data_IF_128517762582
#
_entry.id   IF_128517762582
#
_cell.length_a   1.000
_cell.length_b   1.000
_cell.length_c   1.000
_cell.angle_alpha   90.00
_cell.angle_beta   90.00
_cell.angle_gamma   90.00
#
_symmetry.space_group_name_H-M   'P 1'
#
loop_
_entity.id
_entity.type
_entity.pdbx_description
1 polymer ?
#
# COMPACT_ATOMS: atom_id res chain seq x y z
N UNK A 1 -6.66 -19.93 -16.82
CA UNK A 1 -8.17 -19.02 -16.44
C UNK A 1 -9.43 -19.30 -16.90
N UNK A 2 -10.18 -19.85 -16.00
CA UNK A 2 -11.67 -19.64 -15.69
C UNK A 2 -12.18 -18.95 -15.82
N UNK A 3 -13.59 -18.63 -16.58
CA UNK A 3 -14.48 -17.48 -16.60
C UNK A 3 -15.05 -17.93 -15.18
N UNK A 4 -15.23 -16.77 -14.35
CA UNK A 4 -16.76 -17.08 -13.19
C UNK A 4 -17.96 -17.62 -13.74
N UNK A 5 -18.65 -18.85 -13.46
CA UNK A 5 -20.09 -18.18 -13.44
C UNK A 5 -21.27 -16.97 -12.97
N UNK A 6 -22.15 -16.90 -13.64
CA UNK A 6 -23.56 -15.80 -13.13
C UNK A 6 -23.35 -15.74 -11.77
N UNK A 7 -23.68 -17.08 -10.83
CA UNK A 7 -23.74 -16.87 -9.42
C UNK A 7 -22.66 -16.63 -8.87
N UNK A 8 -21.50 -16.91 -9.45
CA UNK A 8 -20.47 -16.52 -8.54
C UNK A 8 -19.90 -15.12 -8.90
N UNK A 9 -20.29 -14.08 -10.15
CA UNK A 9 -19.68 -13.04 -10.35
C UNK A 9 -21.26 -12.35 -9.08
N UNK A 10 -22.24 -12.91 -8.97
CA UNK A 10 -23.63 -12.23 -8.50
C UNK A 10 -22.50 -12.13 -6.85
N UNK A 11 -22.02 -13.22 -6.13
CA UNK A 11 -22.30 -13.53 -5.27
C UNK A 11 -21.15 -12.61 -4.42
N UNK A 12 -20.01 -12.39 -5.63
CA UNK A 12 -18.96 -11.42 -5.43
C UNK A 12 -19.69 -9.80 -5.59
N UNK A 13 -20.33 -9.59 -6.64
CA UNK A 13 -20.86 -7.94 -6.33
C UNK A 13 -21.82 -8.44 -4.96
N UNK A 14 -22.84 -9.10 -3.99
CA UNK A 14 -23.20 -9.19 -3.18
C UNK A 14 -21.88 -8.53 -1.58
N UNK A 15 -21.06 -9.39 -1.64
CA UNK A 15 -19.72 -9.28 -0.79
C UNK A 15 -18.89 -8.16 -1.32
N UNK A 16 -19.03 -7.03 -2.29
CA UNK A 16 -18.42 -6.01 -2.78
C UNK A 16 -19.75 -4.77 -2.10
N UNK A 17 -20.71 -4.78 -1.80
CA UNK A 17 -21.70 -3.80 -1.53
C UNK A 17 -21.69 -4.31 -0.03
N UNK A 18 -21.82 -5.47 0.39
CA UNK A 18 -21.58 -5.45 1.71
C UNK A 18 -20.09 -4.71 2.54
N UNK A 19 -19.33 -5.07 1.65
CA UNK A 19 -18.09 -4.42 2.56
C UNK A 19 -18.37 -2.75 2.18
N UNK A 20 -18.87 -2.25 1.16
CA UNK A 20 -18.93 -1.24 1.11
C UNK A 20 -19.98 -0.15 2.44
N UNK A 21 -20.99 -1.27 2.82
CA UNK A 21 -22.20 -0.81 3.77
C UNK A 21 -20.93 -1.41 5.13
N UNK A 22 -20.31 -2.30 5.06
CA UNK A 22 -19.76 -2.22 6.48
C UNK A 22 -18.37 -1.07 6.91
N UNK A 23 -17.66 -0.85 6.05
CA UNK A 23 -16.59 0.58 5.75
C UNK A 23 -17.14 1.20 4.27
N UNK A 24 -17.50 2.19 4.48
CA UNK A 24 -18.17 3.09 3.34
C UNK A 24 -16.80 3.82 2.98
N UNK A 25 -15.99 4.32 3.78
CA UNK A 25 -14.71 4.64 3.08
C UNK A 25 -13.49 3.87 2.11
N UNK A 26 -13.34 2.53 2.39
CA UNK A 26 -13.28 1.72 1.79
C UNK A 26 -13.76 1.63 0.19
N UNK A 27 -14.92 1.95 -0.27
CA UNK A 27 -15.65 2.01 -1.73
C UNK A 27 -14.99 2.15 -2.72
N UNK A 28 -13.56 3.33 -2.40
CA UNK A 28 -12.73 2.88 -3.73
C UNK A 28 -12.45 1.95 -4.26
N UNK A 29 -11.74 1.69 -3.06
CA UNK A 29 -10.91 0.15 -3.33
C UNK A 29 -11.69 -1.10 -3.54
N UNK A 30 -13.11 -1.13 -2.97
CA UNK A 30 -14.06 -2.45 -3.38
C UNK A 30 -14.12 -2.27 -4.88
N UNK A 31 -14.58 -0.83 -5.46
CA UNK A 31 -14.97 -0.85 -6.72
C UNK A 31 -14.13 -0.99 -7.67
N UNK A 32 -12.40 -1.15 -7.27
CA UNK A 32 -11.70 -1.06 -8.11
C UNK A 32 -11.01 -2.49 -7.91
N UNK A 33 -11.21 -3.57 -7.65
CA UNK A 33 -10.98 -4.65 -7.02
C UNK A 33 -10.96 -5.54 -8.47
N UNK A 34 -10.27 -6.80 -8.93
CA UNK A 34 -10.51 -7.10 -10.45
C UNK A 34 -10.83 -8.46 -9.84
N UNK A 35 -12.16 -9.36 -10.13
CA UNK A 35 -12.14 -10.45 -9.76
C UNK A 35 -11.67 -11.52 -9.99
N UNK A 36 -11.16 -12.34 -9.23
CA UNK A 36 -10.51 -13.56 -10.20
C UNK A 36 -10.80 -14.55 -8.73
N UNK A 37 -10.25 -16.37 -9.88
CA UNK A 37 -10.72 -17.33 -9.06
C UNK A 37 -9.55 -18.32 -8.81
N UNK A 38 -9.37 -18.26 -7.49
CA UNK A 38 -8.59 -19.43 -6.82
C UNK A 38 -8.93 -20.24 -5.55
N UNK A 39 -8.23 -21.07 -5.05
CA UNK A 39 -9.03 -21.59 -3.48
C UNK A 39 -8.96 -20.77 -2.32
N UNK A 40 -8.38 -19.77 -2.47
CA UNK A 40 -7.92 -18.33 -1.21
C UNK A 40 -7.80 -17.30 -1.95
N UNK A 41 -8.49 -16.18 -0.79
CA UNK A 41 -7.63 -14.99 -1.46
C UNK A 41 -6.08 -14.65 -1.42
N UNK A 42 -6.05 -13.68 -2.15
CA UNK A 42 -4.55 -13.21 -2.12
C UNK A 42 -4.39 -11.81 -2.80
N UNK A 43 -3.87 -11.18 -2.26
CA UNK A 43 -3.40 -9.88 -2.81
C UNK A 43 -2.25 -9.62 -3.86
N UNK A 44 -2.21 -9.22 -4.97
CA UNK A 44 -0.82 -9.14 -5.73
C UNK A 44 -0.89 -7.37 -5.16
N UNK A 45 1.29 -7.58 -5.81
CA UNK A 45 1.64 -5.91 -6.06
C UNK A 45 0.68 -4.99 -7.28
N UNK A 46 -0.16 -4.14 -6.61
CA UNK A 46 -1.07 -3.21 -7.93
C UNK A 46 -2.35 -3.92 -8.04
N UNK A 47 -2.69 -4.96 -7.98
CA UNK A 47 -4.15 -5.57 -7.69
C UNK A 47 -4.81 -6.60 -6.78
N UNK A 48 -5.81 -5.79 -6.29
CA UNK A 48 -6.61 -6.63 -5.25
C UNK A 48 -7.19 -7.70 -6.37
N UNK A 49 -6.92 -8.93 -6.06
CA UNK A 49 -7.13 -10.48 -6.56
C UNK A 49 -8.54 -10.63 -5.36
N UNK A 50 -9.40 -10.49 -5.56
CA UNK A 50 -10.37 -10.96 -4.57
C UNK A 50 -11.10 -11.99 -4.96
N UNK A 51 -10.37 -13.67 -4.25
CA UNK A 51 -10.69 -14.77 -5.46
C UNK A 51 -11.77 -15.21 -3.60
N UNK A 52 -13.41 -15.66 -4.61
CA UNK A 52 -13.78 -16.09 -3.90
C UNK A 52 -13.59 -17.94 -3.63
N UNK A 53 -13.61 -18.14 -2.85
CA UNK A 53 -13.74 -19.89 -2.68
C UNK A 53 -14.40 -21.00 -3.67
N UNK A 54 -13.86 -21.63 -3.96
CA UNK A 54 -14.45 -22.48 -5.00
C UNK A 54 -15.56 -23.29 -4.62
N UNK A 55 -16.65 -23.24 -5.05
CA UNK A 55 -17.65 -24.19 -4.23
C UNK A 55 -17.50 -25.53 -4.56
N UNK A 56 -16.27 -26.40 -5.10
CA UNK A 56 -16.57 -27.79 -5.52
C UNK A 56 -14.86 -27.85 -5.45
N UNK A 57 -14.70 -27.36 -4.34
CA UNK A 57 -12.95 -27.70 -3.20
C UNK A 57 -13.19 -29.07 -2.87
N UNK A 58 -13.99 -30.14 -2.50
CA UNK A 58 -14.21 -31.33 -2.33
C UNK A 58 -13.73 -31.50 -0.78
N UNK A 59 -13.15 -30.64 -0.29
CA UNK A 59 -12.21 -30.89 1.31
C UNK A 59 -13.03 -29.49 2.11
N UNK A 60 -13.75 -28.34 1.68
CA UNK A 60 -14.59 -26.96 2.06
C UNK A 60 -15.82 -27.13 1.69
N UNK A 61 -16.74 -27.99 2.08
CA UNK A 61 -18.04 -27.99 1.52
C UNK A 61 -18.84 -27.06 2.00
N UNK A 62 -18.41 -25.72 2.65
CA UNK A 62 -18.88 -24.03 3.02
C UNK A 62 -19.17 -23.20 2.02
N UNK A 63 -19.47 -22.60 1.46
CA UNK A 63 -19.49 -21.36 0.47
C UNK A 63 -19.32 -20.54 1.80
N UNK A 64 -18.58 -19.60 1.78
CA UNK A 64 -18.91 -18.20 2.34
C UNK A 64 -19.85 -17.63 2.54
N UNK A 65 -20.57 -16.94 3.28
CA UNK A 65 -21.85 -16.19 3.50
C UNK A 65 -20.70 -14.80 2.90
N UNK A 66 -21.75 -13.94 2.19
CA UNK A 66 -21.39 -12.82 1.76
C UNK A 66 -21.29 -11.51 2.61
N UNK A 67 -21.46 -12.20 4.01
CA UNK A 67 -20.62 -11.34 5.20
C UNK A 67 -19.01 -11.48 5.00
N UNK A 68 -18.65 -12.69 5.24
CA UNK A 68 -17.87 -13.26 5.14
C UNK A 68 -17.00 -12.53 3.70
N UNK A 69 -17.62 -13.27 3.08
CA UNK A 69 -16.54 -12.70 1.52
C UNK A 69 -16.48 -10.87 1.55
N UNK A 70 -16.89 -10.41 2.17
CA UNK A 70 -17.10 -9.24 2.50
C UNK A 70 -15.95 -8.41 3.29
N UNK A 71 -15.84 -9.39 4.56
CA UNK A 71 -15.01 -9.09 5.46
C UNK A 71 -13.32 -9.72 4.75
N UNK A 72 -13.48 -9.89 3.91
CA UNK A 72 -11.99 -11.06 3.85
C UNK A 72 -11.57 -10.36 2.12
N UNK A 73 -12.64 -9.69 1.36
CA UNK A 73 -11.98 -8.83 0.59
C UNK A 73 -11.54 -7.08 1.25
N UNK A 74 -12.21 -7.02 2.55
CA UNK A 74 -11.86 -5.84 2.95
C UNK A 74 -10.23 -6.00 3.56
N UNK A 75 -10.22 -7.03 4.38
CA UNK A 75 -8.61 -7.50 4.29
C UNK A 75 -7.44 -7.48 3.36
N UNK A 76 -7.94 -8.09 2.42
CA UNK A 76 -6.57 -8.25 1.25
C UNK A 76 -6.57 -6.98 0.48
N UNK A 77 -7.60 -5.81 0.71
CA UNK A 77 -7.48 -4.66 0.54
C UNK A 77 -6.82 -3.70 1.34
N UNK A 78 -6.77 -4.05 2.86
CA UNK A 78 -5.85 -3.68 4.08
C UNK A 78 -4.51 -3.75 3.73
N UNK A 79 -4.02 -5.13 3.21
CA UNK A 79 -2.83 -4.78 2.82
C UNK A 79 -2.05 -4.02 1.47
N UNK A 80 -3.09 -3.82 0.65
CA UNK A 80 -2.52 -2.49 -0.03
C UNK A 80 -2.28 -1.13 0.37
N UNK A 81 -3.61 -0.90 1.00
CA UNK A 81 -3.66 0.51 1.87
C UNK A 81 -2.65 0.70 2.52
N UNK A 82 -1.86 -0.36 3.39
CA UNK A 82 -0.95 -0.15 4.22
C UNK A 82 0.49 -0.22 4.28
N UNK A 83 0.25 -1.43 2.29
CA UNK A 83 1.69 -0.79 2.05
C UNK A 83 2.86 -1.89 2.09
N UNK A 84 2.05 -3.28 2.86
CA UNK A 84 2.77 -4.69 3.47
C UNK A 84 3.94 -5.08 2.29
N UNK A 85 3.89 -5.23 1.30
CA UNK A 85 4.75 -5.87 0.77
C UNK A 85 5.74 -4.81 0.47
N UNK A 86 5.65 -3.41 0.76
CA UNK A 86 6.82 -2.47 0.65
C UNK A 86 7.67 -2.28 1.45
N UNK A 87 6.61 -2.51 2.77
CA UNK A 87 7.46 -2.10 4.15
C UNK A 87 8.35 -3.58 4.34
N UNK A 88 7.75 -4.45 3.83
CA UNK A 88 8.98 -5.56 3.79
C UNK A 88 9.92 -5.68 3.35
N UNK A 89 10.06 -4.98 2.05
CA UNK A 89 11.18 -5.04 1.61
C UNK A 89 12.50 -3.46 2.25
N UNK A 90 11.84 -3.31 3.41
CA UNK A 90 12.36 -2.20 4.02
C UNK A 90 13.03 -2.86 5.23
N UNK A 91 12.67 -3.93 5.90
CA UNK A 91 13.07 -4.84 6.82
C UNK A 91 14.70 -5.48 6.31
N UNK A 92 15.15 -5.64 7.40
CA UNK A 92 16.65 -6.23 7.49
C UNK A 92 16.05 -7.54 6.67
N UNK A 93 16.63 -7.71 5.96
CA UNK A 93 16.86 -8.84 5.60
C UNK A 93 18.01 -10.10 5.83
N UNK A 94 17.58 -11.87 6.09
CA UNK A 94 16.17 -12.11 5.50
C UNK A 94 15.06 -12.10 6.60
N UNK A 95 13.70 -11.71 5.70
CA UNK A 95 12.50 -11.66 6.12
C UNK A 95 11.97 -12.80 6.47
N UNK A 96 11.54 -13.19 7.60
CA UNK A 96 10.60 -14.32 7.57
C UNK A 96 9.23 -13.78 6.78
N UNK A 97 8.87 -14.26 5.85
CA UNK A 97 7.73 -14.27 5.37
C UNK A 97 6.43 -14.19 6.11
N UNK A 98 6.45 -15.59 6.65
CA UNK A 98 5.12 -16.11 7.45
C UNK A 98 5.28 -15.58 8.70
N UNK A 99 6.15 -15.28 9.21
CA UNK A 99 6.03 -14.23 10.27
C UNK A 99 5.58 -12.81 9.95
N UNK A 100 6.10 -12.21 8.74
CA UNK A 100 5.56 -11.04 8.26
C UNK A 100 4.04 -11.31 7.56
N UNK A 101 3.51 -12.32 7.17
CA UNK A 101 2.05 -12.06 7.07
C UNK A 101 1.23 -12.71 7.78
N UNK A 102 1.80 -13.19 9.09
CA UNK A 102 1.06 -13.29 10.52
C UNK A 102 1.20 -11.63 11.39
N UNK A 103 2.10 -10.59 11.32
CA UNK A 103 1.81 -9.44 11.31
C UNK A 103 1.06 -8.41 10.77
N UNK A 104 1.39 -8.41 9.54
CA UNK A 104 0.11 -7.90 9.05
C UNK A 104 -1.19 -8.11 8.76
N UNK A 105 -1.47 -9.12 9.12
CA UNK A 105 -2.61 -10.18 9.39
C UNK A 105 -3.36 -9.55 10.31
N UNK A 106 -2.63 -9.74 11.41
CA UNK A 106 -3.39 -9.06 12.99
C UNK A 106 -3.22 -7.12 12.86
N UNK A 107 -2.37 -6.65 11.83
CA UNK A 107 -2.86 -4.88 12.40
C UNK A 107 -3.70 -5.21 11.38
N UNK A 108 -4.08 -5.88 10.23
CA UNK A 108 -5.18 -5.56 9.15
C UNK A 108 -6.87 -5.69 10.24
N UNK A 109 -6.69 -7.45 10.87
CA UNK A 109 -7.52 -7.53 11.34
C UNK A 109 -8.47 -7.28 12.69
N UNK A 110 -7.38 -6.34 13.47
CA UNK A 110 -7.97 -5.53 14.65
C UNK A 110 -8.54 -4.82 14.53
N UNK A 111 -8.49 -3.93 12.93
CA UNK A 111 -9.38 -2.94 12.72
C UNK A 111 -10.67 -3.13 12.34
N UNK A 112 -10.23 -4.26 11.40
CA UNK A 112 -11.85 -5.05 11.26
C UNK A 112 -12.60 -5.59 12.05
N UNK A 113 -12.18 -5.83 12.85
CA UNK A 113 -13.17 -6.73 14.12
C UNK A 113 -13.23 -5.57 15.14
N UNK A 114 -12.65 -4.11 15.30
CA UNK A 114 -12.87 -2.88 15.74
C UNK A 114 -13.78 -2.62 15.19
N UNK A 115 -14.61 -2.49 13.78
CA UNK A 115 -15.32 -2.19 12.83
C UNK A 115 -16.34 -3.21 12.70
N UNK A 116 -16.74 -4.17 13.86
CA UNK A 116 -17.71 -5.23 13.43
C UNK A 116 -17.69 -5.98 12.12
N UNK A 117 -16.95 -5.81 11.12
CA UNK A 117 -16.84 -6.55 9.84
C UNK A 117 -16.96 -8.23 10.09
N UNK A 118 -17.37 -8.93 9.89
CA UNK A 118 -17.78 -10.57 10.02
C UNK A 118 -16.04 -11.38 8.99
N UNK A 119 -15.45 -11.67 9.62
CA UNK A 119 -14.24 -12.36 8.97
C UNK A 119 -14.47 -14.01 9.07
N UNK A 120 -13.65 -14.58 8.52
CA UNK A 120 -13.64 -15.89 8.75
C UNK A 120 -13.06 -16.52 10.17
N UNK A 121 -13.63 -17.40 10.47
CA UNK A 121 -12.79 -18.30 11.41
C UNK A 121 -11.87 -18.76 11.86
N UNK A 122 -11.15 -18.20 13.19
CA UNK A 122 -9.42 -18.73 12.85
C UNK A 122 -8.55 -17.17 12.74
N UNK A 123 -8.87 -16.03 12.52
CA UNK A 123 -8.45 -15.07 11.73
C UNK A 123 -7.18 -14.76 12.57
N UNK A 124 -6.04 -13.91 12.12
CA UNK A 124 -4.69 -13.81 12.93
C UNK A 124 -5.35 -12.33 13.39
N UNK A 125 -5.43 -12.64 14.84
CA UNK A 125 -5.85 -11.32 15.47
C UNK A 125 -4.14 -11.11 16.81
N UNK A 126 -3.90 -9.36 16.86
CA UNK A 126 -2.90 -9.22 18.20
C UNK A 126 -3.06 -9.82 19.05
N UNK A 127 -4.15 -10.66 19.73
CA UNK A 127 -4.37 -11.57 21.06
C UNK A 127 -3.85 -12.40 20.61
N UNK A 128 -4.43 -12.77 19.31
CA UNK A 128 -3.61 -14.56 18.94
C UNK A 128 -2.39 -14.67 18.68
N UNK A 129 -1.85 -13.83 18.65
CA UNK A 129 0.11 -14.06 18.10
C UNK A 129 0.02 -13.01 20.28
N UNK A 130 -0.50 -13.14 20.70
CA UNK A 130 0.36 -12.61 22.46
C UNK A 130 0.76 -11.26 22.55
N UNK A 131 0.55 -10.69 21.53
CA UNK A 131 0.27 -9.05 21.20
C UNK A 131 -0.81 -8.25 21.51
N UNK A 132 0.15 -6.65 22.32
CA UNK A 132 -1.42 -5.94 22.41
C UNK A 132 -1.68 -5.69 21.39
N UNK A 133 -3.52 -5.36 21.28
CA UNK A 133 -4.14 -4.09 20.18
C UNK A 133 -3.79 -2.97 20.28
N UNK A 134 -3.97 -2.75 18.36
CA UNK A 134 -3.50 -1.15 18.19
C UNK A 134 -2.23 -1.07 17.72
N UNK A 135 -1.42 -1.99 17.76
CA UNK A 135 0.22 -1.55 17.28
C UNK A 135 0.16 -2.19 15.39
N UNK A 136 1.04 -1.62 15.08
CA UNK A 136 1.59 -1.88 13.56
C UNK A 136 2.27 -3.18 13.41
N UNK A 137 2.24 -3.42 12.04
CA UNK A 137 2.78 -4.99 11.87
C UNK A 137 4.33 -4.96 11.93
N UNK A 138 5.22 -3.76 11.96
CA UNK A 138 6.65 -4.33 12.48
C UNK A 138 6.84 -4.34 13.65
N UNK A 139 5.71 -4.34 14.80
CA UNK A 139 5.54 -4.55 16.06
C UNK A 139 5.19 -5.76 16.34
N UNK A 140 4.56 -6.52 15.61
CA UNK A 140 4.10 -7.43 15.81
C UNK A 140 4.78 -8.52 14.91
N UNK A 141 5.28 -8.09 13.92
CA UNK A 141 6.40 -8.76 13.52
C UNK A 141 8.01 -9.06 14.30
N UNK A 142 8.54 -8.14 14.68
CA UNK A 142 9.22 -8.15 15.83
C UNK A 142 9.35 -9.23 17.27
N UNK A 143 7.67 -9.39 17.50
CA UNK A 143 7.80 -9.97 18.82
C UNK A 143 7.68 -11.38 17.99
N UNK A 144 7.20 -11.83 17.05
CA UNK A 144 7.30 -13.19 16.28
C UNK A 144 8.71 -13.93 16.08
N UNK A 145 9.52 -12.65 15.95
CA UNK A 145 11.01 -13.32 15.24
C UNK A 145 12.00 -13.06 16.51
N UNK A 146 11.63 -12.44 17.70
CA UNK A 146 12.45 -12.63 18.82
C UNK A 146 12.30 -14.08 19.62
N UNK A 147 13.36 -15.13 19.33
CA UNK A 147 13.28 -16.48 19.72
C UNK A 147 13.10 -16.11 21.61
N UNK A 148 13.05 -15.36 22.20
CA UNK A 148 13.40 -15.30 23.37
C UNK A 148 11.95 -14.81 24.14
N UNK A 149 10.87 -14.44 23.51
CA UNK A 149 9.57 -14.14 23.64
C UNK A 149 8.14 -15.08 23.23
N UNK A 150 8.51 -16.34 22.81
CA UNK A 150 7.33 -17.31 22.88
C UNK A 150 6.94 -17.69 24.10
N UNK A 151 5.98 -17.67 24.71
CA UNK A 151 4.61 -17.85 25.53
C UNK A 151 4.57 -19.67 25.20
N UNK A 152 4.90 -20.37 26.00
CA UNK A 152 4.78 -21.97 26.05
C UNK A 152 3.70 -22.03 25.24
N UNK A 153 3.42 -22.64 24.12
CA UNK A 153 2.33 -22.26 23.22
C UNK A 153 2.97 -21.64 21.94
N UNK A 154 3.83 -22.63 21.12
CA UNK A 154 4.39 -22.24 19.59
C UNK A 154 2.96 -22.50 19.14
N UNK A 155 2.72 -21.72 18.34
CA UNK A 155 1.76 -21.93 17.55
C UNK A 155 1.85 -22.84 16.60
N UNK A 156 1.69 -24.32 17.25
CA UNK A 156 1.95 -25.36 16.40
C UNK A 156 1.65 -25.09 14.78
N UNK A 157 2.78 -25.73 13.90
CA UNK A 157 2.58 -26.30 13.19
C UNK A 157 1.80 -27.26 12.97
N UNK A 158 0.56 -27.44 13.55
CA UNK A 158 -0.27 -28.50 13.52
C UNK A 158 -0.97 -28.79 11.61
N UNK A 159 -0.12 -30.03 11.60
CA UNK A 159 -0.66 -30.54 10.40
C UNK A 159 -1.55 -29.67 8.90
N UNK A 160 -1.22 -28.68 9.02
CA UNK A 160 -1.90 -27.60 7.94
C UNK A 160 -0.78 -27.59 6.64
N UNK A 161 0.35 -28.05 7.02
CA UNK A 161 1.61 -28.40 5.61
C UNK A 161 1.34 -29.60 4.59
N UNK A 162 0.01 -29.82 4.65
CA UNK A 162 -0.34 -30.72 3.60
C UNK A 162 -0.61 -30.20 2.27
N UNK A 163 -1.08 -28.94 1.95
CA UNK A 163 -1.38 -28.29 0.61
C UNK A 163 -0.40 -26.73 0.47
N UNK A 164 0.49 -26.37 0.55
CA UNK A 164 0.81 -25.42 0.05
C UNK A 164 0.54 -23.88 -0.23
N UNK A 165 -0.46 -23.76 0.42
CA UNK A 165 -1.14 -22.23 0.30
C UNK A 165 -1.35 -21.90 1.88
N UNK A 166 -0.25 -21.13 1.98
CA UNK A 166 -0.37 -19.84 3.37
C UNK A 166 0.21 -18.85 2.98
N UNK A 167 -0.35 -17.71 3.09
CA UNK A 167 0.03 -16.66 2.92
C UNK A 167 -1.30 -15.53 1.78
N UNK A 168 -1.17 -14.56 2.33
CA UNK A 168 -2.52 -13.50 1.67
C UNK A 168 -1.69 -12.54 0.11
N UNK A 169 -0.86 -13.54 -0.47
CA UNK A 169 0.03 -13.09 -1.65
C UNK A 169 1.31 -12.34 -1.69
N UNK A 170 1.68 -11.79 -2.89
CA UNK A 170 3.03 -11.09 -2.87
C UNK A 170 2.74 -9.67 -2.00
N UNK A 171 1.51 -8.92 -2.50
CA UNK A 171 0.74 -7.99 -2.03
C UNK A 171 0.70 -7.90 -0.30
N UNK A 172 0.71 -8.99 -0.11
CA UNK A 172 1.20 -8.64 1.66
C UNK A 172 2.57 -8.79 2.35
N UNK A 173 3.15 -8.91 1.45
CA UNK A 173 4.58 -8.94 1.75
C UNK A 173 5.21 -10.62 2.11
N UNK A 174 4.33 -11.61 1.60
CA UNK A 174 4.52 -13.09 1.95
C UNK A 174 5.18 -13.04 0.51
N UNK A 175 6.08 -14.48 0.46
CA UNK A 175 6.75 -14.71 -0.83
C UNK A 175 5.29 -15.38 -2.34
N UNK A 176 5.54 -15.33 -3.43
CA UNK A 176 4.96 -15.18 -4.63
C UNK A 176 3.65 -16.78 -4.53
N UNK A 177 2.67 -16.36 -4.54
CA UNK A 177 1.93 -17.93 -4.29
C UNK A 177 1.54 -18.39 -6.08
N UNK A 178 1.59 -19.42 -6.28
CA UNK A 178 1.94 -20.46 -7.32
C UNK A 178 0.42 -19.89 -8.36
N UNK A 179 0.65 -19.63 -9.74
CA UNK A 179 -0.46 -18.63 -10.29
C UNK A 179 -0.33 -17.44 -9.76
N UNK A 180 -0.06 -16.58 -9.46
CA UNK A 180 0.06 -15.09 -8.72
C UNK A 180 -0.30 -14.89 -10.37
N UNK A 181 -0.98 -13.51 -10.52
CA UNK A 181 -0.52 -12.74 -11.89
C UNK A 181 -0.06 -11.41 -11.80
N UNK A 182 0.69 -11.26 -12.66
CA UNK A 182 1.46 -10.28 -12.95
C UNK A 182 0.94 -8.57 -13.03
N UNK A 183 1.54 -7.55 -13.36
CA UNK A 183 0.57 -6.55 -13.21
C UNK A 183 -0.06 -6.39 -14.55
N UNK A 184 0.60 -7.09 -15.57
CA UNK A 184 0.53 -6.98 -16.74
C UNK A 184 -1.19 -8.33 -17.68
N UNK A 185 -1.05 -8.74 -16.63
CA UNK A 185 -1.92 -9.93 -16.58
C UNK A 185 -3.58 -9.47 -17.05
N UNK A 186 -4.08 -9.21 -17.84
CA UNK A 186 -5.64 -8.96 -17.78
C UNK A 186 -6.38 -9.74 -17.22
N UNK A 187 -7.70 -9.19 -16.34
CA UNK A 187 -8.61 -9.49 -15.49
C UNK A 187 -9.75 -9.02 -15.92
N UNK A 188 -10.97 -10.18 -16.55
CA UNK A 188 -11.86 -9.21 -17.50
C UNK A 188 -11.83 -7.99 -18.56
N UNK A 189 -10.44 -8.40 -18.79
CA UNK A 189 -10.50 -7.35 -19.72
C UNK A 189 -9.54 -6.04 -19.48
N UNK A 190 -9.33 -6.03 -17.72
CA UNK A 190 -8.50 -4.85 -17.29
C UNK A 190 -7.39 -5.29 -16.79
N UNK A 191 -6.13 -3.97 -16.95
CA UNK A 191 -4.70 -4.26 -16.05
C UNK A 191 -4.61 -4.07 -15.09
N UNK A 192 -3.73 -4.13 -14.31
CA UNK A 192 -3.68 -4.05 -12.92
C UNK A 192 -3.24 -2.09 -12.61
N UNK A 193 -3.84 -2.03 -11.38
CA UNK A 193 -3.43 -0.86 -11.06
C UNK A 193 -2.08 -0.61 -10.96
N UNK A 194 -1.38 0.89 -11.98
CA UNK A 194 0.07 1.24 -11.65
C UNK A 194 -0.39 2.09 -10.29
N UNK A 195 1.41 1.53 -9.93
CA UNK A 195 1.69 2.87 -8.64
C UNK A 195 0.62 3.95 -8.26
N UNK A 196 0.79 4.85 -9.55
CA UNK A 196 0.38 5.82 -9.65
C UNK A 196 -0.97 6.27 -9.05
N UNK A 197 -1.83 5.38 -9.81
CA UNK A 197 -3.75 5.34 -9.92
C UNK A 197 -3.76 4.47 -8.09
N UNK A 198 -2.81 3.77 -7.54
CA UNK A 198 -3.00 2.56 -6.41
C UNK A 198 -2.39 4.05 -5.20
N UNK A 199 -1.83 5.00 -5.57
CA UNK A 199 -1.36 5.98 -4.58
C UNK A 199 -2.60 7.03 -4.71
N UNK A 200 -3.22 7.33 -5.56
CA UNK A 200 -4.21 7.96 -5.69
C UNK A 200 -5.68 7.77 -4.93
N UNK A 201 -6.08 6.31 -5.23
CA UNK A 201 -6.99 5.58 -4.11
C UNK A 201 -6.29 5.34 -2.81
N UNK A 202 -5.34 5.29 -2.72
CA UNK A 202 -5.07 5.27 -1.08
C UNK A 202 -5.49 6.14 -0.64
N UNK A 203 -4.79 7.81 -1.15
CA UNK A 203 -4.91 8.78 -0.72
C UNK A 203 -6.74 9.37 -0.31
N UNK A 204 -7.47 9.26 -1.55
CA UNK A 204 -9.05 9.10 -1.49
C UNK A 204 -9.47 8.46 -0.29
N UNK A 205 -8.78 6.81 -0.19
CA UNK A 205 -9.54 6.37 0.99
C UNK A 205 -9.51 7.41 2.41
N UNK A 206 -8.13 7.48 2.31
CA UNK A 206 -7.33 8.39 3.83
C UNK A 206 -8.02 9.76 3.88
N UNK A 207 -8.74 10.39 2.76
CA UNK A 207 -9.66 11.70 2.70
C UNK A 207 -10.85 10.94 3.53
N UNK A 208 -11.31 9.88 3.04
CA UNK A 208 -12.81 9.22 3.61
C UNK A 208 -13.16 8.76 4.69
N UNK A 209 -12.27 8.09 5.08
CA UNK A 209 -11.49 7.93 6.80
C UNK A 209 -11.48 8.99 7.80
N UNK A 210 -10.89 10.30 7.39
CA UNK A 210 -10.57 11.39 7.68
C UNK A 210 -11.88 11.92 7.84
N UNK A 211 -12.69 11.98 6.81
CA UNK A 211 -14.28 12.94 6.43
C UNK A 211 -15.39 11.87 7.68
N UNK A 212 -15.07 10.41 7.59
CA UNK A 212 -16.12 9.74 8.50
C UNK A 212 -15.28 9.46 9.96
N UNK A 213 -14.35 9.95 10.58
CA UNK A 213 -13.86 10.83 11.83
C UNK A 213 -14.53 11.77 12.23
N UNK A 214 -14.31 12.82 11.47
CA UNK A 214 -15.02 13.96 11.32
C UNK A 214 -16.09 14.18 11.43
N UNK A 215 -17.68 13.02 10.88
CA UNK A 215 -18.61 13.33 10.85
C UNK A 215 -19.07 12.46 12.22
N UNK A 216 -18.21 11.27 12.85
CA UNK A 216 -18.90 10.67 14.42
C UNK A 216 -19.83 9.75 14.26
N UNK A 217 -20.03 9.39 12.68
CA UNK A 217 -20.46 8.26 12.24
C UNK A 217 -20.12 7.05 12.14
N UNK A 218 -20.64 6.21 13.06
CA UNK A 218 -20.06 5.22 13.74
C UNK A 218 -18.43 4.90 14.61
N UNK A 219 -18.67 3.65 14.42
CA UNK A 219 -16.89 3.45 15.58
C UNK A 219 -16.30 3.17 14.39
N UNK A 220 -15.30 4.05 13.90
CA UNK A 220 -13.94 4.26 12.96
C UNK A 220 -12.90 3.45 14.24
N UNK A 221 -12.19 2.79 13.61
CA UNK A 221 -10.99 1.98 14.48
C UNK A 221 -10.17 2.84 14.59
N UNK A 222 -8.89 3.24 15.87
CA UNK A 222 -7.98 3.75 15.98
C UNK A 222 -6.91 3.86 14.48
N UNK A 223 -6.69 2.14 14.49
CA UNK A 223 -5.12 2.21 13.96
C UNK A 223 -5.88 2.95 11.85
N UNK A 224 -6.58 2.78 11.79
CA UNK A 224 -7.20 3.65 10.10
C UNK A 224 -7.15 4.58 10.44
N UNK A 225 -8.05 5.73 11.18
CA UNK A 225 -7.66 7.00 11.65
C UNK A 225 -5.72 7.42 11.83
N UNK A 226 -5.00 6.23 12.56
CA UNK A 226 -3.15 6.89 12.76
C UNK A 226 -2.84 6.67 11.12
N UNK A 227 -3.11 5.57 10.14
CA UNK A 227 -2.65 5.43 9.45
C UNK A 227 -3.51 6.07 8.05
N UNK A 228 -4.47 7.03 8.35
CA UNK A 228 -5.15 7.60 7.29
C UNK A 228 -4.45 9.43 7.57
N UNK A 229 -3.91 9.51 9.21
CA UNK A 229 -3.67 10.96 9.12
C UNK A 229 -1.91 10.76 8.50
N UNK A 230 -1.25 9.43 8.68
CA UNK A 230 0.24 9.51 7.89
C UNK A 230 0.15 9.50 6.39
N UNK A 231 -0.84 8.93 6.01
CA UNK A 231 -0.88 9.16 4.33
C UNK A 231 -1.16 10.97 4.38
N UNK A 232 -2.10 11.43 4.30
CA UNK A 232 -2.56 12.69 4.64
C UNK A 232 -1.35 13.60 4.98
N UNK A 233 -0.42 13.36 5.98
CA UNK A 233 0.52 14.01 6.48
C UNK A 233 0.87 15.32 5.21
N UNK A 234 1.58 16.60 5.75
CA UNK A 234 2.05 16.94 4.48
C UNK A 234 3.34 16.54 4.05
N UNK A 235 3.55 17.14 3.29
CA UNK A 235 5.33 16.22 2.39
C UNK A 235 6.60 16.52 2.83
N UNK A 236 7.23 15.87 3.45
CA UNK A 236 8.46 16.52 3.97
C UNK A 236 9.48 17.29 3.45
N UNK A 237 9.14 17.20 2.02
CA UNK A 237 10.03 18.03 1.15
C UNK A 237 9.17 18.90 0.40
N UNK A 238 9.66 20.20 0.42
CA UNK A 238 8.61 21.30 -0.22
C UNK A 238 8.26 21.06 -2.07
N UNK A 239 8.25 19.86 -2.19
CA UNK A 239 7.73 19.52 -3.56
C UNK A 239 7.69 21.05 -4.46
N UNK A 240 6.78 21.52 -4.02
CA UNK A 240 5.83 23.09 -4.96
C UNK A 240 7.32 23.70 -5.20
N UNK A 241 8.29 23.97 -4.16
CA UNK A 241 9.54 24.63 -4.65
C UNK A 241 10.44 23.81 -5.37
N UNK A 242 10.55 22.14 -5.07
CA UNK A 242 11.96 21.39 -6.22
C UNK A 242 10.96 21.82 -7.20
N UNK A 243 10.02 21.22 -8.06
CA UNK A 243 9.07 21.21 -9.36
C UNK A 243 9.43 22.64 -9.93
N UNK A 244 9.39 24.00 -8.77
CA UNK A 244 9.51 25.23 -9.39
C UNK A 244 10.61 25.30 -9.94
N UNK A 245 11.92 25.01 -9.21
CA UNK A 245 12.91 25.41 -9.63
C UNK A 245 13.32 24.45 -10.68
N UNK A 246 12.81 23.23 -10.90
CA UNK A 246 13.28 22.09 -11.81
C UNK A 246 12.78 22.73 -13.10
N UNK A 247 11.23 23.22 -13.20
CA UNK A 247 10.33 23.52 -14.16
C UNK A 247 11.39 24.84 -14.85
N UNK A 248 11.66 25.83 -13.70
CA UNK A 248 12.47 27.13 -14.42
C UNK A 248 13.75 26.70 -14.63
N UNK A 249 14.48 26.03 -14.27
CA UNK A 249 15.75 25.21 -14.83
C UNK A 249 15.47 24.77 -16.49
N UNK A 250 14.18 23.91 -16.50
CA UNK A 250 14.23 23.18 -17.94
C UNK A 250 13.46 24.39 -19.14
N UNK A 251 12.95 25.52 -18.74
CA UNK A 251 12.25 26.31 -19.18
C UNK A 251 13.74 27.30 -19.75
N UNK A 252 14.60 27.75 -18.76
CA UNK A 252 15.43 28.48 -18.78
C UNK A 252 16.59 27.77 -19.78
N UNK A 253 16.78 26.58 -20.04
CA UNK A 253 17.44 25.88 -20.99
C UNK A 253 17.05 25.76 -22.24
N UNK A 254 15.47 25.37 -22.41
CA UNK A 254 14.87 25.04 -23.64
C UNK A 254 15.01 26.70 -24.05
N UNK A 255 14.36 28.11 -23.75
CA UNK A 255 14.96 29.20 -24.18
C UNK A 255 16.06 29.74 -24.35
N UNK A 256 17.38 28.90 -23.82
CA UNK A 256 18.37 29.58 -23.80
C UNK A 256 19.41 28.62 -24.89
N UNK A 257 18.59 27.98 -25.89
CA UNK A 257 19.43 27.70 -26.74
C UNK A 257 19.94 28.77 -28.09
N UNK A 258 19.96 29.96 -27.75
CA UNK A 258 20.03 31.02 -28.49
C UNK A 258 21.51 32.24 -28.27
N UNK A 259 22.04 31.72 -27.19
CA UNK A 259 23.24 32.51 -27.19
C UNK A 259 24.17 32.34 -25.95
N UNK A 260 25.64 32.23 -26.14
CA UNK A 260 26.52 31.73 -25.18
C UNK A 260 26.47 32.59 -23.64
N UNK A 261 26.10 31.76 -23.10
CA UNK A 261 25.89 32.33 -21.24
C UNK A 261 27.47 32.13 -20.68
N UNK A 262 27.49 32.90 -19.52
CA UNK A 262 28.55 33.52 -18.34
C UNK A 262 28.58 32.24 -17.48
N UNK A 263 27.75 31.57 -17.27
CA UNK A 263 27.62 30.69 -16.04
C UNK A 263 28.67 30.08 -15.56
N UNK A 264 28.70 29.33 -13.99
CA UNK A 264 30.07 28.83 -13.59
C UNK A 264 30.31 27.73 -14.89
N UNK A 265 31.65 27.48 -15.56
CA UNK A 265 31.60 26.33 -16.09
C UNK A 265 31.38 24.96 -15.60
N UNK A 266 31.38 23.92 -15.94
CA UNK A 266 31.65 22.87 -15.62
C UNK A 266 32.94 22.25 -14.83
N UNK A 267 32.76 21.50 -14.13
CA UNK A 267 34.23 21.71 -12.76
C UNK A 267 35.11 20.35 -13.35
N UNK A 268 34.60 19.45 -14.59
CA UNK A 268 35.48 19.06 -15.64
C UNK A 268 35.55 19.40 -16.68
N UNK A 269 36.73 20.30 -16.14
CA UNK A 269 37.32 21.38 -17.17
C UNK A 269 38.47 20.97 -17.33
N UNK A 270 39.19 20.68 -19.31
CA UNK A 270 40.74 20.65 -18.96
C UNK A 270 41.22 22.14 -18.70
N UNK A 271 42.56 21.81 -18.03
CA UNK A 271 43.25 23.07 -17.63
C UNK A 271 43.54 24.05 -18.90
N UNK A 272 43.09 25.21 -18.87
CA UNK A 272 43.66 26.39 -20.03
C UNK A 272 42.73 26.55 -20.91
N UNK A 273 41.17 25.63 -20.58
CA UNK A 273 40.15 25.90 -22.12
C UNK A 273 39.18 26.16 -21.02
N UNK A 274 38.46 27.23 -21.65
CA UNK A 274 37.50 27.73 -21.04
C UNK A 274 36.07 27.17 -22.27
N UNK A 275 35.35 26.09 -21.92
CA UNK A 275 34.14 25.83 -22.68
C UNK A 275 33.08 26.49 -22.46
N UNK A 276 32.34 27.22 -23.67
CA UNK A 276 31.40 28.00 -23.50
C UNK A 276 30.53 27.02 -23.60
N UNK A 277 29.60 27.69 -22.28
CA UNK A 277 27.79 26.84 -21.90
C UNK A 277 26.95 27.53 -23.21
N UNK A 278 25.95 27.10 -24.46
CA UNK A 278 25.00 27.50 -24.44
C UNK A 278 23.65 27.68 -23.94
N UNK A 279 23.33 29.02 -23.36
CA UNK A 279 22.18 29.48 -22.42
C UNK A 279 21.73 31.04 -22.70
N UNK A 280 20.42 31.44 -22.36
CA UNK A 280 20.22 32.64 -22.15
C UNK A 280 20.66 33.35 -21.16
N UNK A 281 20.99 34.71 -21.49
CA UNK A 281 21.19 35.43 -20.66
C UNK A 281 19.60 35.91 -19.80
N UNK A 282 19.32 35.53 -18.84
CA UNK A 282 18.06 36.26 -18.07
C UNK A 282 18.35 37.42 -17.60
N UNK A 283 17.73 38.71 -18.76
CA UNK A 283 17.54 40.17 -18.41
C UNK A 283 17.22 40.39 -17.42
N UNK A 284 18.20 41.59 -16.06
CA UNK A 284 17.43 41.31 -14.85
C UNK A 284 16.12 41.71 -14.08
N UNK A 285 15.89 40.87 -13.13
CA UNK A 285 15.34 41.32 -12.00
C UNK A 285 15.53 41.25 -11.05
N UNK A 286 16.13 42.21 -10.19
CA UNK A 286 16.54 43.02 -8.79
C UNK A 286 16.03 41.99 -7.61
N UNK A 287 17.14 40.79 -7.49
CA UNK A 287 16.79 40.53 -5.87
C UNK A 287 17.97 40.52 -5.09
N UNK A 288 17.79 41.85 -4.62
CA UNK A 288 19.10 41.84 -4.03
C UNK A 288 18.82 41.66 -2.28
N UNK A 289 19.54 40.50 -1.86
CA UNK A 289 19.79 40.33 -0.45
C UNK A 289 20.69 41.22 0.61
N UNK A 290 20.18 41.83 0.89
CA UNK A 290 20.59 42.98 1.84
C UNK A 290 21.61 41.56 2.65
N UNK A 291 23.08 41.67 2.01
CA UNK A 291 24.08 41.65 3.45
C UNK A 291 24.68 42.78 3.91
N UNK A 292 24.48 42.76 5.40
CA UNK A 292 24.91 43.93 6.31
C UNK A 292 26.18 43.62 6.30
N UNK A 293 27.13 44.65 6.06
CA UNK A 293 28.53 45.17 6.18
C UNK A 293 29.13 45.28 7.55
N UNK A 294 29.25 44.25 8.52
CA UNK A 294 30.14 44.43 9.68
C UNK A 294 31.46 44.48 9.57
N UNK A 295 32.04 45.97 9.26
CA UNK A 295 33.07 46.24 9.79
C UNK A 295 33.58 47.05 11.20
N UNK A 296 34.95 46.16 11.80
CA UNK A 296 35.17 46.55 12.87
C UNK A 296 35.25 48.45 13.19
N UNK A 297 34.77 48.35 14.28
CA UNK A 297 35.82 49.28 15.63
C UNK A 297 35.48 48.66 16.81
#
# INVERSE_FOLDING_TARGET
>A
MRELTSVERQAFQVARLIACEAMPYYSAGCFRCSRWQRRTEYVCRGQVLAALPRSDAADRPEQWSPLVAGGALLHEIGHLLRGHADRAETLRQPVNHDAWNFAGDAEINDDLVSAGVVLPDGVITPDAIGCTPGGIAEDYYAALVDENSAPNGGVGGGDAAADGEVGCGSGSGAGPVPGELGADDLVDGRAGIDGATGDLIRRKIAEAVRDAAASGIGTLPGGLRRWADGVLAPPVVPWNRVLRSAVRCALAEAAGRTDYSYRRPSRRRVPGVVLPRCGAESVGGDCGGHLGVDERR
#
